data_IF_681273710108
#
_entry.id   IF_681273710108
#
_cell.length_a   1.000
_cell.length_b   1.000
_cell.length_c   1.000
_cell.angle_alpha   90.00
_cell.angle_beta   90.00
_cell.angle_gamma   90.00
#
_symmetry.space_group_name_H-M   'P 1'
#
loop_
_entity.id
_entity.type
_entity.pdbx_description
1 polymer ?
#
# COMPACT_ATOMS: atom_id res chain seq x y z
N UNK A 1 -25.94 -14.00 -25.10
CA UNK A 1 -25.43 -14.59 -24.08
C UNK A 1 -25.39 -13.10 -23.17
N UNK A 2 -25.64 -13.02 -21.93
CA UNK A 2 -25.43 -12.14 -20.87
C UNK A 2 -24.04 -12.18 -20.99
N UNK A 3 -23.38 -11.03 -20.90
CA UNK A 3 -22.30 -10.95 -20.79
C UNK A 3 -21.74 -11.18 -18.95
N UNK A 4 -21.42 -12.45 -18.54
CA UNK A 4 -21.20 -12.38 -16.79
C UNK A 4 -20.36 -11.36 -16.27
N UNK A 5 -21.23 -10.67 -15.32
CA UNK A 5 -20.10 -9.43 -14.46
C UNK A 5 -19.04 -10.51 -13.64
N UNK A 6 -18.23 -9.83 -13.29
CA UNK A 6 -16.72 -9.92 -12.40
C UNK A 6 -17.44 -10.31 -11.08
N UNK A 7 -16.75 -11.34 -10.39
CA UNK A 7 -17.05 -12.05 -9.09
C UNK A 7 -15.98 -11.72 -8.31
N UNK A 8 -16.83 -10.61 -7.09
CA UNK A 8 -15.73 -10.00 -5.92
C UNK A 8 -15.30 -11.15 -5.24
N UNK A 9 -13.98 -10.78 -4.79
CA UNK A 9 -13.61 -11.66 -3.88
C UNK A 9 -13.71 -11.26 -1.69
N UNK A 10 -14.79 -10.50 -2.02
CA UNK A 10 -15.23 -10.05 -0.99
C UNK A 10 -16.72 -9.16 -0.50
N UNK A 11 -17.44 -9.50 0.42
CA UNK A 11 -19.11 -8.32 0.57
C UNK A 11 -18.14 -7.31 1.00
N UNK A 12 -19.28 -6.26 0.79
CA UNK A 12 -18.99 -4.72 1.70
C UNK A 12 -19.09 -4.73 2.72
N UNK A 13 -18.04 -3.71 3.43
CA UNK A 13 -18.15 -3.55 4.87
C UNK A 13 -18.40 -2.31 5.09
N UNK A 14 -18.53 -2.08 6.53
CA UNK A 14 -19.08 -1.11 7.04
C UNK A 14 -17.70 0.17 7.35
N UNK A 15 -16.53 -0.22 7.58
CA UNK A 15 -15.73 0.05 7.29
C UNK A 15 -14.18 0.32 6.46
N UNK A 16 -13.52 1.28 5.49
CA UNK A 16 -12.93 0.85 4.49
C UNK A 16 -11.53 0.12 5.19
N UNK A 17 -11.20 -0.46 4.31
CA UNK A 17 -9.83 -1.57 4.72
C UNK A 17 -8.89 -0.88 5.28
N UNK A 18 -8.95 -0.23 4.70
CA UNK A 18 -6.97 1.00 4.95
C UNK A 18 -7.21 1.21 6.33
N UNK A 19 -8.71 2.05 6.96
CA UNK A 19 -8.66 2.85 8.46
C UNK A 19 -8.47 1.24 9.67
N UNK A 20 -8.75 0.37 9.24
CA UNK A 20 -8.69 -1.34 10.05
C UNK A 20 -7.07 -1.27 10.46
N UNK A 21 -6.31 -0.69 9.61
CA UNK A 21 -4.89 -1.52 9.60
C UNK A 21 -4.08 0.38 10.03
N UNK A 22 -4.90 1.37 10.15
CA UNK A 22 -3.59 2.82 10.09
C UNK A 22 -2.84 3.08 10.96
N UNK A 23 -3.23 2.40 12.17
CA UNK A 23 -2.51 2.47 13.85
C UNK A 23 -1.10 1.41 13.68
N UNK A 24 -1.07 0.39 12.53
CA UNK A 24 -0.14 -0.67 12.43
C UNK A 24 0.85 0.11 11.39
N UNK A 25 -0.22 0.11 10.45
CA UNK A 25 0.63 0.87 9.24
C UNK A 25 1.71 2.08 9.22
N UNK A 26 0.98 3.11 10.15
CA UNK A 26 1.80 3.81 10.88
C UNK A 26 2.98 3.93 11.46
N UNK A 27 3.01 2.81 12.03
CA UNK A 27 3.93 2.22 13.30
C UNK A 27 4.93 1.63 12.60
N UNK A 28 4.49 0.87 11.36
CA UNK A 28 5.27 0.01 10.68
C UNK A 28 6.25 1.39 9.44
N UNK A 29 5.82 2.24 9.23
CA UNK A 29 6.22 2.98 8.22
C UNK A 29 7.39 4.28 9.04
N UNK A 30 6.88 4.25 10.52
CA UNK A 30 8.23 5.02 11.23
C UNK A 30 9.31 3.89 11.63
N UNK A 31 8.92 3.07 11.66
CA UNK A 31 10.16 1.86 12.17
C UNK A 31 10.57 1.17 10.85
N UNK A 32 10.37 1.55 9.93
CA UNK A 32 10.96 1.52 8.51
C UNK A 32 11.77 2.84 8.37
N UNK A 33 11.35 3.87 8.38
CA UNK A 33 12.35 5.32 8.05
C UNK A 33 13.48 5.43 9.08
N UNK A 34 12.85 5.16 10.66
CA UNK A 34 14.01 4.62 11.32
C UNK A 34 15.24 3.67 11.13
N UNK A 35 14.56 2.68 10.69
CA UNK A 35 15.93 1.52 10.80
C UNK A 35 16.72 2.22 9.58
N UNK A 36 15.84 2.48 8.21
CA UNK A 36 16.51 3.16 7.24
C UNK A 36 17.67 4.62 7.49
N UNK A 37 17.67 4.87 8.37
CA UNK A 37 18.42 6.16 8.52
C UNK A 37 19.58 6.26 8.83
N UNK A 38 20.31 4.67 9.07
CA UNK A 38 21.55 4.23 9.26
C UNK A 38 22.01 3.44 8.87
N UNK A 39 22.83 2.71 8.16
CA UNK A 39 23.30 1.47 7.43
C UNK A 39 23.37 0.02 8.03
N UNK A 40 23.01 -1.03 8.23
CA UNK A 40 22.99 -2.17 8.92
C UNK A 40 24.39 -2.40 10.09
N UNK A 41 25.41 -1.93 9.14
CA UNK A 41 26.42 -2.11 10.11
C UNK A 41 26.48 -0.99 11.18
N UNK A 42 25.93 0.33 11.11
CA UNK A 42 26.16 1.51 12.24
C UNK A 42 25.09 1.01 13.25
N UNK A 43 23.82 0.68 12.42
CA UNK A 43 23.15 -0.01 13.88
C UNK A 43 23.33 -1.72 14.85
N UNK A 44 24.40 -2.50 14.22
CA UNK A 44 24.77 -3.46 14.62
C UNK A 44 26.12 -2.70 15.48
N UNK A 45 26.70 -1.90 15.38
CA UNK A 45 28.16 -1.42 15.80
C UNK A 45 27.42 -0.14 16.95
N UNK A 46 26.47 0.20 16.70
CA UNK A 46 25.63 0.97 18.22
C UNK A 46 25.11 -0.30 19.15
N UNK A 47 24.45 -1.21 18.51
CA UNK A 47 24.17 -2.35 19.18
C UNK A 47 25.17 -3.25 19.97
N UNK A 48 26.06 -3.30 19.34
CA UNK A 48 27.86 -3.84 20.11
C UNK A 48 28.21 -3.11 21.06
N UNK A 49 28.22 -1.94 20.80
CA UNK A 49 29.05 -0.93 21.77
C UNK A 49 28.10 -1.09 23.09
N UNK A 50 26.26 -0.60 22.98
CA UNK A 50 25.51 -0.69 23.83
C UNK A 50 25.59 -2.36 24.58
N UNK A 51 25.91 -3.17 24.23
CA UNK A 51 25.94 -4.44 24.90
C UNK A 51 27.04 -4.75 25.86
N UNK A 52 28.46 -4.22 24.98
CA UNK A 52 29.70 -4.07 25.16
C UNK A 52 29.65 -3.79 27.00
N UNK A 53 29.39 -2.26 26.78
CA UNK A 53 29.23 -1.60 28.16
C UNK A 53 28.03 -2.47 29.04
N UNK A 54 26.77 -2.41 28.54
CA UNK A 54 26.14 -3.33 30.01
C UNK A 54 26.83 -4.76 30.53
N UNK A 55 27.56 -5.72 29.66
CA UNK A 55 28.27 -6.96 29.78
C UNK A 55 29.54 -5.97 31.33
N UNK A 56 30.41 -4.95 30.35
CA UNK A 56 31.49 -4.14 31.45
C UNK A 56 31.12 -3.99 33.00
N UNK A 57 29.53 -3.46 33.25
CA UNK A 57 29.00 -2.97 34.27
C UNK A 57 28.06 -3.59 35.03
N UNK A 58 27.29 -4.34 34.55
CA UNK A 58 26.55 -5.91 34.87
C UNK A 58 26.82 -7.10 35.09
N UNK A 59 27.95 -7.76 33.83
CA UNK A 59 28.56 -8.57 33.61
C UNK A 59 27.61 -9.31 32.61
N UNK A 60 28.00 -11.01 31.92
CA UNK A 60 27.29 -11.54 31.27
C UNK A 60 25.74 -11.98 31.04
N UNK A 61 25.22 -11.85 32.32
CA UNK A 61 24.17 -12.17 32.43
C UNK A 61 23.34 -11.10 31.32
N UNK A 62 23.70 -10.17 31.23
CA UNK A 62 23.01 -9.05 30.16
C UNK A 62 23.00 -9.77 29.00
N UNK A 63 23.81 -10.61 28.38
CA UNK A 63 23.65 -11.32 27.16
C UNK A 63 22.47 -11.95 26.93
N UNK A 64 21.90 -12.79 28.30
CA UNK A 64 20.42 -13.50 28.02
C UNK A 64 19.11 -13.31 27.65
N UNK A 65 18.81 -11.89 27.62
CA UNK A 65 17.74 -11.07 26.73
C UNK A 65 17.90 -10.97 25.31
N UNK A 66 19.10 -10.74 25.13
CA UNK A 66 19.52 -11.00 23.71
C UNK A 66 19.12 -12.52 23.34
N UNK A 67 19.91 -12.91 23.77
CA UNK A 67 19.83 -14.59 23.40
C UNK A 67 18.28 -15.48 23.36
N UNK A 68 17.93 -14.63 24.25
CA UNK A 68 16.09 -15.25 24.37
C UNK A 68 15.40 -14.67 23.26
N UNK A 69 15.56 -13.46 22.81
CA UNK A 69 15.18 -13.11 21.74
C UNK A 69 15.33 -13.53 20.33
N UNK A 70 16.57 -13.97 20.18
CA UNK A 70 16.89 -14.27 19.06
C UNK A 70 16.84 -15.87 18.99
N UNK A 71 16.95 -16.54 20.03
CA UNK A 71 16.45 -18.16 19.57
C UNK A 71 14.56 -18.40 19.75
N UNK A 72 14.15 -17.32 20.34
CA UNK A 72 12.90 -16.92 20.13
C UNK A 72 12.52 -17.04 18.80
N UNK A 73 13.07 -15.70 18.05
CA UNK A 73 12.89 -15.62 16.43
C UNK A 73 12.72 -16.46 15.76
N UNK A 74 14.36 -17.29 15.85
CA UNK A 74 14.68 -18.19 15.00
C UNK A 74 13.67 -19.63 15.23
N UNK A 75 13.50 -19.93 16.64
CA UNK A 75 12.54 -21.06 16.91
C UNK A 75 11.28 -21.11 16.06
N UNK A 76 10.96 -19.39 16.16
CA UNK A 76 9.26 -18.93 15.16
C UNK A 76 9.67 -19.47 13.53
N UNK A 77 11.09 -18.99 12.88
CA UNK A 77 10.51 -19.10 11.96
C UNK A 77 11.07 -20.26 11.38
N UNK A 78 11.63 -21.15 12.18
CA UNK A 78 11.72 -23.20 11.97
C UNK A 78 10.65 -23.77 11.85
N UNK A 79 9.90 -22.97 13.25
CA UNK A 79 8.08 -23.73 13.23
C UNK A 79 7.23 -23.64 12.33
N UNK A 80 7.44 -22.47 11.53
CA UNK A 80 6.53 -22.14 10.75
C UNK A 80 7.05 -22.32 9.25
N UNK A 81 8.31 -22.90 8.77
CA UNK A 81 9.05 -23.52 7.86
C UNK A 81 8.57 -25.15 8.17
N UNK A 82 8.72 -25.43 9.48
CA UNK A 82 7.84 -27.36 9.21
C UNK A 82 6.85 -27.22 8.72
N UNK A 83 6.12 -26.58 8.86
CA UNK A 83 4.35 -26.61 9.02
C UNK A 83 3.85 -26.74 10.22
N UNK A 84 4.50 -26.56 11.70
CA UNK A 84 4.30 -26.88 12.83
C UNK A 84 3.71 -25.52 13.10
N UNK A 85 3.88 -24.84 12.95
CA UNK A 85 2.83 -23.03 13.23
C UNK A 85 2.87 -22.96 11.72
N UNK A 86 1.50 -21.91 11.70
CA UNK A 86 0.87 -20.96 10.77
C UNK A 86 1.92 -20.09 10.76
N UNK A 87 2.03 -20.18 9.05
CA UNK A 87 2.77 -19.14 8.56
C UNK A 87 2.20 -17.62 8.31
N UNK A 88 2.47 -17.09 9.69
CA UNK A 88 2.22 -15.69 9.84
C UNK A 88 2.31 -14.74 8.49
N UNK A 89 3.40 -14.64 7.67
CA UNK A 89 3.29 -14.08 6.27
C UNK A 89 2.41 -13.89 5.25
N UNK A 90 1.91 -15.30 5.59
CA UNK A 90 0.35 -15.31 4.30
C UNK A 90 -0.68 -15.11 5.00
N UNK A 91 -0.71 -14.49 6.02
CA UNK A 91 -1.99 -14.10 6.69
C UNK A 91 -2.55 -12.88 5.86
N UNK A 92 -3.66 -12.72 5.12
CA UNK A 92 -4.13 -11.89 4.23
C UNK A 92 -3.85 -11.65 2.65
N UNK A 93 -3.00 -13.05 2.20
CA UNK A 93 -2.61 -12.77 0.72
C UNK A 93 -4.06 -13.66 0.15
N UNK A 94 -4.23 -13.25 -0.50
CA UNK A 94 -4.64 -14.12 -1.80
C UNK A 94 -3.89 -15.10 -2.70
N UNK A 95 -4.21 -15.98 -2.57
CA UNK A 95 -3.63 -17.50 -3.41
C UNK A 95 -4.19 -17.37 -4.89
N UNK A 96 -5.04 -17.06 -5.19
CA UNK A 96 -5.85 -16.78 -6.53
C UNK A 96 -5.08 -15.24 -7.18
N UNK A 97 -5.06 -15.82 -8.96
CA UNK A 97 -5.06 -14.45 -9.32
C UNK A 97 -6.49 -13.69 -9.35
N UNK A 98 -5.69 -12.45 -9.49
CA UNK A 98 -6.98 -11.40 -9.23
C UNK A 98 -6.71 -10.15 -9.49
N UNK A 99 -7.37 -9.21 -9.92
CA UNK A 99 -7.12 -7.86 -10.19
C UNK A 99 -8.04 -6.70 -9.91
N UNK A 100 -7.65 -5.53 -9.66
CA UNK A 100 -8.80 -4.55 -9.11
C UNK A 100 -9.43 -3.61 -10.38
N UNK A 101 -11.12 -3.86 -9.60
CA UNK A 101 -12.02 -3.34 -10.87
C UNK A 101 -12.38 -2.15 -10.21
N UNK A 102 -13.33 -1.23 -10.52
CA UNK A 102 -14.05 -0.28 -9.98
C UNK A 102 -15.39 -0.65 -9.68
N UNK A 103 -16.28 -0.71 -8.75
CA UNK A 103 -17.82 -1.23 -8.35
C UNK A 103 -18.82 -0.49 -8.78
N UNK A 104 -19.86 -0.61 -8.92
CA UNK A 104 -20.88 0.33 -9.14
C UNK A 104 -21.14 0.89 -7.63
N UNK A 105 -22.24 1.92 -7.96
CA UNK A 105 -22.58 2.58 -6.58
C UNK A 105 -23.63 1.54 -5.63
N UNK A 106 -24.03 0.32 -6.59
CA UNK A 106 -24.39 -0.67 -5.65
C UNK A 106 -24.08 -1.42 -5.45
N UNK A 107 -22.74 -1.34 -5.53
CA UNK A 107 -21.69 -2.70 -4.76
C UNK A 107 -21.83 -3.36 -5.97
N UNK A 108 -22.10 -3.48 -7.00
CA UNK A 108 -21.96 -5.14 -8.01
C UNK A 108 -20.62 -4.74 -8.76
N UNK A 109 -20.04 -5.48 -9.65
CA UNK A 109 -19.35 -5.32 -10.83
C UNK A 109 -19.80 -5.67 -12.23
N UNK A 110 -19.44 -4.87 -13.16
CA UNK A 110 -19.70 -4.71 -14.31
C UNK A 110 -19.20 -6.27 -15.26
N UNK A 111 -19.11 -6.23 -16.38
CA UNK A 111 -18.05 -7.25 -17.04
C UNK A 111 -17.50 -6.79 -18.05
N UNK A 112 -16.98 -5.44 -18.03
CA UNK A 112 -15.87 -4.37 -18.84
C UNK A 112 -15.09 -4.09 -17.93
N UNK A 113 -14.03 -4.50 -18.29
CA UNK A 113 -12.41 -3.84 -17.75
C UNK A 113 -12.36 -2.73 -18.03
N UNK A 114 -11.85 -2.03 -17.04
CA UNK A 114 -11.34 -0.44 -16.90
C UNK A 114 -12.36 0.37 -16.89
N UNK A 115 -13.71 -0.11 -16.48
CA UNK A 115 -14.46 0.48 -16.97
C UNK A 115 -15.22 2.23 -16.24
N UNK A 116 -14.40 2.72 -15.48
CA UNK A 116 -13.78 4.09 -14.95
C UNK A 116 -12.90 4.61 -14.81
N UNK A 117 -12.76 5.87 -15.03
CA UNK A 117 -11.34 6.79 -14.68
C UNK A 117 -10.41 6.61 -13.41
N UNK A 118 -9.50 6.68 -13.30
CA UNK A 118 -8.85 6.71 -12.09
C UNK A 118 -7.93 7.97 -12.10
N UNK A 119 -7.88 8.63 -10.96
CA UNK A 119 -6.70 9.47 -10.12
C UNK A 119 -5.80 8.56 -9.38
N UNK A 120 -4.63 8.89 -9.83
CA UNK A 120 -3.30 8.58 -9.03
C UNK A 120 -2.76 9.56 -8.82
N UNK A 121 -2.45 9.67 -7.17
CA UNK A 121 -1.47 10.98 -7.03
C UNK A 121 -0.32 10.28 -6.25
N UNK A 122 1.05 10.60 -6.94
CA UNK A 122 2.38 9.98 -5.67
C UNK A 122 2.74 11.45 -4.87
N UNK A 123 3.10 11.17 -3.50
CA UNK A 123 3.29 11.99 -3.04
C UNK A 123 4.25 12.06 -2.03
N UNK A 124 5.55 12.30 -2.03
CA UNK A 124 7.04 11.98 -1.55
C UNK A 124 7.71 13.02 -0.48
N UNK A 125 8.67 12.48 0.19
CA UNK A 125 9.54 13.71 0.80
C UNK A 125 10.84 12.74 1.40
N UNK A 126 11.87 13.44 0.57
CA UNK A 126 13.22 13.01 1.51
C UNK A 126 14.43 14.33 2.62
N UNK A 127 14.38 13.76 3.41
CA UNK A 127 15.68 14.30 4.19
C UNK A 127 17.13 14.13 3.40
N UNK A 128 17.50 15.14 3.19
CA UNK A 128 19.12 15.38 2.37
C UNK A 128 19.72 15.69 3.57
N UNK A 129 19.18 16.12 4.93
CA UNK A 129 20.35 16.53 6.19
C UNK A 129 21.04 14.87 6.77
N UNK A 130 22.01 15.37 7.56
CA UNK A 130 23.03 14.13 8.20
C UNK A 130 22.34 13.56 9.24
N UNK A 131 21.39 14.42 9.99
CA UNK A 131 20.42 13.34 10.73
C UNK A 131 19.26 12.89 10.43
N UNK A 132 19.03 12.91 8.48
CA UNK A 132 17.89 12.31 8.42
C UNK A 132 16.69 12.38 8.76
N UNK A 133 16.09 11.45 9.40
CA UNK A 133 14.62 11.06 10.47
C UNK A 133 14.74 12.05 11.29
N UNK A 134 15.99 12.19 12.24
CA UNK A 134 16.22 13.02 13.13
C UNK A 134 16.20 14.35 12.98
N UNK A 135 16.22 15.38 12.08
CA UNK A 135 16.29 16.49 11.64
C UNK A 135 14.51 16.60 11.55
N UNK A 136 14.86 18.11 12.80
CA UNK A 136 13.73 18.24 13.40
C UNK A 136 12.70 19.20 12.57
N UNK A 137 13.03 20.05 11.23
CA UNK A 137 12.49 20.32 10.37
C UNK A 137 11.37 18.71 9.44
N UNK A 138 12.30 18.17 8.66
CA UNK A 138 11.74 16.99 8.23
C UNK A 138 10.85 16.50 9.40
N UNK A 139 10.98 16.39 10.70
CA UNK A 139 10.09 15.79 11.46
C UNK A 139 8.68 16.34 11.47
N UNK A 140 8.80 17.84 11.21
CA UNK A 140 7.47 18.92 11.20
C UNK A 140 6.73 18.52 10.11
N UNK A 141 7.43 18.23 8.87
CA UNK A 141 6.87 18.34 7.46
C UNK A 141 6.33 16.94 7.68
N UNK A 142 6.89 15.69 8.00
CA UNK A 142 6.38 14.10 8.29
C UNK A 142 5.13 14.67 9.42
N UNK A 143 4.97 15.01 10.11
CA UNK A 143 3.84 14.98 11.11
C UNK A 143 2.95 15.73 10.34
N UNK A 144 3.26 16.96 9.24
CA UNK A 144 1.93 17.53 8.91
C UNK A 144 0.99 16.53 7.77
N UNK A 145 1.75 15.87 6.87
CA UNK A 145 2.00 14.64 6.14
C UNK A 145 1.26 13.63 6.73
N UNK A 146 1.44 13.30 7.77
CA UNK A 146 0.40 12.12 8.56
C UNK A 146 -0.54 12.56 9.18
N UNK A 147 -0.79 14.00 9.64
CA UNK A 147 -2.04 14.37 9.64
C UNK A 147 -2.99 14.50 8.81
N UNK A 148 -2.13 15.49 7.80
CA UNK A 148 -3.58 15.33 6.13
C UNK A 148 -3.80 14.08 5.72
N UNK A 149 -2.89 12.30 6.26
CA UNK A 149 -3.63 11.68 5.67
C UNK A 149 -4.68 10.92 6.32
N UNK A 150 -4.13 11.34 7.63
CA UNK A 150 -5.75 10.75 8.63
C UNK A 150 -6.64 12.05 8.61
N UNK A 151 -6.90 13.21 7.95
CA UNK A 151 -7.96 13.90 7.94
C UNK A 151 -8.57 12.96 6.56
N UNK A 152 -7.72 13.35 5.87
CA UNK A 152 -8.48 12.14 4.34
C UNK A 152 -9.28 10.83 4.38
N UNK A 153 -8.64 10.30 5.56
CA UNK A 153 -9.01 9.04 6.37
C UNK A 153 -10.49 9.07 6.89
N UNK A 154 -10.35 10.23 7.40
CA UNK A 154 -11.55 10.27 8.76
C UNK A 154 -13.19 10.29 8.14
N UNK A 155 -12.81 11.16 6.63
CA UNK A 155 -13.77 11.52 6.05
C UNK A 155 -13.56 11.35 4.67
N UNK A 156 -13.47 9.64 4.33
CA UNK A 156 -13.03 9.24 2.99
C UNK A 156 -14.14 10.05 1.97
N UNK A 157 -15.16 9.56 2.05
CA UNK A 157 -16.61 9.92 1.51
C UNK A 157 -16.71 10.96 0.68
N UNK A 158 -16.65 11.96 1.93
CA UNK A 158 -16.72 13.44 1.43
C UNK A 158 -15.08 14.03 0.68
N UNK A 159 -13.45 13.21 1.08
CA UNK A 159 -12.99 13.85 0.49
C UNK A 159 -12.19 12.72 -0.79
N UNK A 160 -12.92 11.74 -0.91
CA UNK A 160 -12.66 10.92 -2.48
C UNK A 160 -11.84 10.19 -2.17
N UNK A 161 -10.81 9.94 -0.99
CA UNK A 161 -9.62 8.93 -1.14
C UNK A 161 -9.87 7.94 -1.38
N UNK A 162 -9.89 7.21 -2.18
CA UNK A 162 -9.84 5.33 -1.97
C UNK A 162 -8.95 4.50 -1.45
N UNK A 163 -7.73 5.21 -1.41
CA UNK A 163 -6.61 4.59 -0.78
C UNK A 163 -5.19 5.05 -0.82
N UNK A 164 -4.67 4.73 0.28
CA UNK A 164 -2.90 5.06 0.09
C UNK A 164 -1.84 4.08 0.53
N UNK A 165 -1.04 3.89 -0.43
CA UNK A 165 0.19 3.11 0.18
C UNK A 165 1.57 3.15 0.19
N UNK A 166 1.50 3.28 1.58
CA UNK A 166 3.17 3.77 1.77
C UNK A 166 4.49 2.98 0.87
N UNK A 167 5.63 3.60 0.36
CA UNK A 167 6.64 2.86 0.16
C UNK A 167 7.91 3.48 0.62
N UNK A 168 9.01 3.05 0.57
CA UNK A 168 10.29 3.35 1.10
C UNK A 168 11.00 3.25 -0.14
N UNK A 169 11.72 4.22 -0.79
CA UNK A 169 12.98 3.67 -2.02
C UNK A 169 13.88 3.37 -1.52
N UNK A 170 14.75 2.60 -2.53
CA UNK A 170 15.98 2.29 -2.58
C UNK A 170 17.20 2.85 -3.57
N UNK A 171 17.29 4.07 -3.26
CA UNK A 171 17.66 4.86 -4.54
C UNK A 171 19.49 4.87 -3.83
N UNK A 172 19.33 4.95 -2.67
CA UNK A 172 20.79 5.44 -1.53
C UNK A 172 20.79 4.25 -1.08
N UNK A 173 22.02 4.21 0.16
CA UNK A 173 22.35 3.44 1.12
C UNK A 173 21.60 3.49 2.15
N UNK A 174 20.96 4.58 2.44
CA UNK A 174 20.70 4.87 4.19
C UNK A 174 19.36 6.32 3.32
N UNK A 175 18.76 6.89 4.11
CA UNK A 175 17.70 8.28 4.06
C UNK A 175 17.31 8.28 3.04
N UNK A 176 16.60 7.17 2.51
CA UNK A 176 15.76 7.22 0.93
C UNK A 176 14.67 7.93 1.44
N UNK A 177 13.90 7.97 -0.04
CA UNK A 177 12.68 8.55 -0.06
C UNK A 177 11.54 8.04 0.52
N UNK A 178 10.38 8.72 1.12
CA UNK A 178 9.59 7.74 1.76
C UNK A 178 8.01 8.50 0.79
N UNK A 179 7.70 7.70 0.19
CA UNK A 179 6.34 8.18 -1.10
C UNK A 179 5.46 7.38 -0.29
N UNK A 180 4.30 7.76 -0.67
CA UNK A 180 2.74 7.51 -0.88
C UNK A 180 2.31 6.86 -2.16
N UNK A 181 1.68 6.07 -2.63
CA UNK A 181 0.36 6.09 -3.78
C UNK A 181 -0.77 6.02 -2.92
N UNK A 182 -1.23 7.15 -3.87
CA UNK A 182 -2.91 7.39 -3.11
C UNK A 182 -3.59 7.31 -4.63
N UNK A 183 -4.84 6.65 -4.09
CA UNK A 183 -5.93 7.02 -4.92
C UNK A 183 -7.34 7.59 -4.79
N UNK A 184 -7.65 8.16 -5.84
CA UNK A 184 -9.11 9.45 -5.47
C UNK A 184 -9.81 9.18 -6.44
N UNK A 185 -11.09 9.36 -5.81
CA UNK A 185 -12.39 9.09 -6.86
C UNK A 185 -12.58 10.09 -7.90
N UNK A 186 -11.92 11.08 -8.10
CA UNK A 186 -11.74 11.92 -8.72
C UNK A 186 -11.07 13.39 -8.55
N UNK A 187 -10.51 13.97 -10.04
CA UNK A 187 -9.56 15.15 -9.86
C UNK A 187 -10.22 16.26 -8.99
N UNK A 188 -11.60 16.82 -8.50
CA UNK A 188 -12.39 17.60 -8.30
C UNK A 188 -12.54 17.33 -6.93
N UNK A 189 -11.98 16.24 -6.08
CA UNK A 189 -11.77 15.71 -4.51
C UNK A 189 -10.19 16.54 -4.60
N UNK A 190 -9.59 15.47 -4.61
CA UNK A 190 -8.33 16.02 -4.73
C UNK A 190 -8.06 17.66 -4.59
N UNK A 191 -8.33 18.41 -5.62
CA UNK A 191 -7.94 19.47 -5.72
C UNK A 191 -8.82 20.64 -4.49
N UNK A 192 -10.26 19.65 -4.28
CA UNK A 192 -11.00 20.49 -3.04
C UNK A 192 -10.49 20.39 -1.80
N UNK A 193 -9.75 19.07 -1.79
CA UNK A 193 -8.86 18.82 -0.53
C UNK A 193 -7.52 19.52 -0.43
N UNK A 194 -6.47 20.16 -1.54
CA UNK A 194 -5.62 20.71 -1.77
C UNK A 194 -5.52 21.91 -1.72
N UNK A 195 -7.27 22.63 -1.77
CA UNK A 195 -7.55 24.05 -1.41
C UNK A 195 -8.23 24.03 0.40
N UNK A 196 -8.43 22.87 0.71
CA UNK A 196 -8.78 22.73 2.06
C UNK A 196 -7.97 23.54 3.34
N UNK A 197 -8.06 24.17 4.22
CA UNK A 197 -8.13 25.01 5.53
C UNK A 197 -6.78 24.13 5.70
N UNK A 198 -6.38 22.70 6.33
CA UNK A 198 -5.63 22.21 6.69
C UNK A 198 -4.31 22.05 5.90
N UNK A 199 -4.79 21.36 4.40
CA UNK A 199 -3.46 21.58 3.35
C UNK A 199 -2.88 22.74 3.31
N UNK A 200 -3.63 24.23 3.32
CA UNK A 200 -3.21 25.57 3.37
C UNK A 200 -2.01 25.71 4.64
N UNK A 201 -2.42 25.27 5.63
CA UNK A 201 -1.63 25.27 6.79
C UNK A 201 -0.53 24.88 6.50
N UNK A 202 -0.58 23.89 5.90
CA UNK A 202 0.76 22.76 5.76
C UNK A 202 1.83 23.79 4.74
N UNK A 203 1.21 24.19 3.75
CA UNK A 203 1.71 25.20 2.60
C UNK A 203 2.29 26.55 3.00
N UNK A 204 1.57 26.82 3.73
CA UNK A 204 1.83 28.24 4.58
C UNK A 204 3.07 27.91 5.00
N UNK A 205 3.58 26.75 6.48
CA UNK A 205 4.50 26.43 6.74
C UNK A 205 5.90 26.14 5.65
N UNK A 206 5.43 25.53 4.69
CA UNK A 206 6.39 25.12 4.10
C UNK A 206 7.06 26.49 3.13
N UNK A 207 5.97 27.51 2.86
CA UNK A 207 6.92 28.47 2.19
C UNK A 207 7.41 29.07 3.01
N UNK A 208 7.09 29.33 4.46
CA UNK A 208 7.78 29.90 5.83
C UNK A 208 9.84 29.08 5.26
N UNK A 209 9.46 28.15 5.39
CA UNK A 209 10.96 26.73 5.94
C UNK A 209 11.89 27.10 4.43
N UNK A 210 11.38 26.81 3.24
CA UNK A 210 11.98 26.46 2.22
C UNK A 210 12.88 27.25 1.74
N UNK A 211 13.18 28.69 1.77
CA UNK A 211 14.49 29.03 1.64
C UNK A 211 15.98 28.77 2.60
N UNK A 212 15.12 28.19 3.76
CA UNK A 212 15.99 28.16 5.05
C UNK A 212 16.40 26.64 5.33
N UNK A 213 15.89 25.72 4.43
CA UNK A 213 15.74 24.43 4.57
C UNK A 213 16.01 23.32 3.26
N UNK A 214 17.54 23.64 2.87
CA UNK A 214 17.56 23.06 1.80
C UNK A 214 18.10 21.56 1.06
N UNK A 215 17.69 21.55 2.46
CA UNK A 215 18.27 19.91 2.64
C UNK A 215 16.55 18.87 2.92
N UNK A 216 15.95 19.76 3.12
CA UNK A 216 14.23 19.19 2.85
C UNK A 216 13.38 19.19 1.83
N UNK A 217 13.31 17.90 1.20
CA UNK A 217 12.28 17.65 -0.28
C UNK A 217 11.15 16.94 -0.40
N UNK A 218 10.15 18.14 -0.90
CA UNK A 218 8.92 17.18 -1.28
C UNK A 218 8.33 17.20 -2.27
N UNK A 219 7.92 16.11 -2.93
CA UNK A 219 7.33 16.18 -4.78
C UNK A 219 5.78 15.91 -4.67
N UNK A 220 5.12 15.66 -5.70
CA UNK A 220 3.74 15.11 -5.78
C UNK A 220 3.97 15.09 -7.61
N UNK A 221 3.23 14.11 -7.73
CA UNK A 221 2.44 14.04 -9.08
C UNK A 221 1.02 12.99 -9.12
N UNK A 222 0.53 13.83 -9.84
CA UNK A 222 -0.99 13.63 -10.28
C UNK A 222 -1.43 13.15 -11.73
N UNK A 223 -1.57 11.84 -12.18
CA UNK A 223 -2.15 11.19 -13.08
C UNK A 223 -3.91 11.05 -13.11
N UNK A 224 -4.55 11.40 -14.20
CA UNK A 224 -5.87 11.15 -14.42
C UNK A 224 -6.07 10.02 -15.72
N UNK A 225 -6.04 9.16 -15.38
CA UNK A 225 -5.89 7.53 -16.24
C UNK A 225 -7.47 7.55 -16.59
N UNK A 226 -7.80 7.51 -18.34
CA UNK A 226 -8.93 7.33 -18.68
C UNK A 226 -9.36 6.17 -17.92
N UNK A 227 -11.02 5.69 -18.56
CA UNK A 227 -11.29 4.55 -18.85
C UNK A 227 -11.00 3.97 -19.67
N UNK A 228 -10.29 2.58 -19.61
CA UNK A 228 -10.05 1.52 -20.68
C UNK A 228 -8.18 1.75 -20.68
N UNK A 229 -7.60 2.28 -20.13
CA UNK A 229 -6.14 2.60 -20.27
C UNK A 229 -5.74 2.63 -19.19
N UNK A 230 -6.12 1.79 -18.22
CA UNK A 230 -4.95 0.95 -17.18
C UNK A 230 -5.45 -0.20 -17.13
N UNK A 231 -4.82 -1.08 -16.21
CA UNK A 231 -5.22 -2.76 -15.63
C UNK A 231 -4.22 -2.87 -14.80
N UNK A 232 -4.68 -3.70 -13.93
CA UNK A 232 -4.03 -4.61 -12.44
C UNK A 232 -4.01 -6.17 -12.36
N UNK A 233 -2.93 -6.69 -12.20
CA UNK A 233 -2.64 -8.33 -11.73
C UNK A 233 -2.21 -8.20 -10.16
N UNK A 234 -2.74 -9.50 -9.75
CA UNK A 234 -2.17 -9.90 -8.38
C UNK A 234 -1.88 -11.24 -8.46
N UNK A 235 -1.14 -12.05 -8.14
CA UNK A 235 -1.13 -13.10 -7.41
C UNK A 235 0.03 -13.18 -6.20
N UNK A 236 -0.72 -14.29 -5.93
CA UNK A 236 -0.31 -14.55 -4.39
C UNK A 236 0.35 -13.04 -3.63
N UNK A 237 -0.88 -12.17 -3.42
CA UNK A 237 -0.77 -11.26 -2.81
C UNK A 237 -1.66 -10.98 -1.47
N UNK A 238 -0.59 -9.87 -0.82
CA UNK A 238 -1.54 -9.01 0.10
C UNK A 238 -2.27 -7.84 -0.88
N UNK A 239 -3.66 -7.48 -0.19
CA UNK A 239 -3.75 -6.62 -1.44
C UNK A 239 -3.07 -5.24 -0.99
N UNK A 240 -2.65 -4.56 -2.60
CA UNK A 240 -1.50 -3.33 -2.34
C UNK A 240 -1.87 -2.73 -3.37
N UNK A 241 -1.30 -1.03 -3.41
CA UNK A 241 -1.85 -0.43 -4.60
C UNK A 241 -3.14 -0.13 -4.93
N UNK A 242 -3.86 -0.22 -5.71
CA UNK A 242 -5.09 0.12 -5.94
C UNK A 242 -6.01 -1.35 -5.54
N UNK A 243 -5.81 -2.37 -5.21
CA UNK A 243 -6.29 -3.37 -4.50
C UNK A 243 -6.53 -3.36 -3.29
N UNK A 244 -5.83 -2.68 -2.76
CA UNK A 244 -5.79 -2.00 -1.15
C UNK A 244 -6.87 -0.62 -1.21
N UNK A 245 -7.62 0.25 -2.00
CA UNK A 245 -8.72 0.97 -1.75
C UNK A 245 -10.18 0.31 -1.41
N UNK A 246 -10.82 1.17 -1.28
CA UNK A 246 -11.94 0.85 -0.83
C UNK A 246 -13.01 2.32 -1.50
N UNK A 247 -14.17 1.36 -2.16
CA UNK A 247 -14.82 2.66 -2.60
C UNK A 247 -15.97 2.24 -2.34
N UNK A 248 -16.69 3.77 -1.65
CA UNK A 248 -18.02 3.73 -1.00
C UNK A 248 -19.09 3.32 -1.92
N UNK A 249 -20.49 2.02 -1.47
CA UNK A 249 -21.61 2.21 -2.14
C UNK A 249 -22.31 2.16 -0.95
N UNK A 250 -23.63 1.69 -1.89
CA UNK A 250 -24.87 2.16 -1.43
C UNK A 250 -25.79 0.63 -1.82
N UNK A 251 -25.56 -0.54 -0.59
CA UNK A 251 -26.05 -1.55 -1.16
C UNK A 251 -28.14 -1.35 -1.58
N UNK A 252 -27.98 -2.30 -1.89
CA UNK A 252 -30.01 -1.86 -2.05
C UNK A 252 -30.57 -2.78 -1.33
N UNK A 253 -30.07 -3.95 -0.78
CA UNK A 253 -30.25 -4.56 0.70
C UNK A 253 -29.78 -4.03 2.37
N UNK A 254 -29.11 -2.35 1.71
CA UNK A 254 -28.64 -2.10 2.98
C UNK A 254 -29.73 -1.32 3.86
N UNK A 255 -29.15 -0.81 5.01
CA UNK A 255 -29.93 0.03 5.89
C UNK A 255 -30.21 1.72 5.36
N UNK A 256 -29.67 1.82 3.98
CA UNK A 256 -29.11 3.42 3.21
C UNK A 256 -27.63 3.91 3.83
N UNK A 257 -26.79 3.33 4.74
CA UNK A 257 -25.36 3.76 5.19
C UNK A 257 -24.48 3.01 4.00
N UNK A 258 -23.73 3.67 3.91
CA UNK A 258 -22.30 3.76 2.71
C UNK A 258 -21.46 2.73 3.49
N UNK A 259 -21.18 1.71 2.78
CA UNK A 259 -20.38 0.65 3.13
C UNK A 259 -19.21 0.96 2.14
N UNK A 260 -18.02 0.25 2.37
CA UNK A 260 -17.00 0.11 1.54
C UNK A 260 -16.95 -1.27 0.73
N UNK A 261 -16.68 -1.29 -0.61
CA UNK A 261 -16.79 -2.63 -1.40
C UNK A 261 -15.36 -2.16 -2.06
N UNK A 262 -14.24 -3.49 -1.62
CA UNK A 262 -13.24 -3.98 -2.36
C UNK A 262 -12.56 -4.05 -3.43
N UNK A 263 -12.08 -3.44 -4.37
CA UNK A 263 -12.21 -3.37 -5.96
C UNK A 263 -12.00 -4.98 -6.50
N UNK A 264 -11.25 -5.99 -5.68
CA UNK A 264 -10.75 -7.00 -5.80
C UNK A 264 -11.72 -8.27 -6.56
N UNK A 265 -11.59 -8.29 -7.55
CA UNK A 265 -12.26 -9.45 -8.25
C UNK A 265 -11.59 -10.70 -9.15
N UNK A 266 -11.98 -12.21 -9.04
CA UNK A 266 -11.67 -12.99 -9.62
C UNK A 266 -10.73 -12.60 -10.96
N UNK A 267 -9.61 -12.65 -11.40
CA UNK A 267 -8.93 -13.18 -12.70
C UNK A 267 -9.19 -14.14 -13.72
N UNK A 268 -9.77 -15.19 -13.07
CA UNK A 268 -10.68 -16.48 -14.12
C UNK A 268 -11.31 -15.69 -15.11
N UNK A 269 -11.81 -14.86 -14.90
CA UNK A 269 -13.19 -14.43 -15.93
C UNK A 269 -12.37 -13.90 -17.77
N UNK A 270 -12.84 -14.31 -18.61
CA UNK A 270 -12.18 -14.68 -19.82
C UNK A 270 -11.53 -13.01 -20.16
N UNK A 271 -12.00 -12.07 -19.67
CA UNK A 271 -11.76 -10.71 -20.39
C UNK A 271 -10.94 -9.80 -19.24
N UNK A 272 -10.64 -10.84 -18.32
CA UNK A 272 -9.72 -10.40 -17.04
C UNK A 272 -8.07 -11.22 -17.34
N UNK A 273 -8.60 -12.38 -17.79
CA UNK A 273 -7.48 -13.17 -18.07
C UNK A 273 -6.38 -13.04 -17.95
N UNK A 274 -6.03 -11.95 -19.38
CA UNK A 274 -4.76 -11.41 -20.14
C UNK A 274 -4.81 -9.87 -20.22
N UNK A 275 -3.73 -9.58 -20.26
CA UNK A 275 -3.37 -7.92 -20.40
C UNK A 275 -3.75 -7.22 -21.70
N UNK A 276 -4.21 -7.86 -22.88
CA UNK A 276 -5.06 -7.63 -23.90
C UNK A 276 -6.35 -7.58 -23.57
N UNK A 277 -6.40 -8.13 -22.55
CA UNK A 277 -8.58 -8.30 -22.29
C UNK A 277 -8.98 -7.40 -21.03
N UNK A 278 -8.14 -7.35 -19.93
CA UNK A 278 -7.98 -6.22 -19.12
C UNK A 278 -7.82 -4.76 -19.39
N UNK A 279 -6.78 -4.62 -20.49
CA UNK A 279 -6.38 -3.19 -21.25
C UNK A 279 -7.52 -2.88 -22.37
N UNK A 280 -8.71 -3.93 -22.78
CA UNK A 280 -8.74 -3.98 -24.03
C UNK A 280 -7.86 -3.57 -25.46
N UNK A 281 -6.85 -4.06 -25.59
CA UNK A 281 -5.81 -3.70 -26.68
C UNK A 281 -5.85 -4.84 -27.40
N UNK A 282 -6.14 -4.11 -29.15
CA UNK A 282 -6.24 -5.34 -29.95
C UNK A 282 -4.95 -5.17 -30.15
N UNK A 283 -3.85 -4.23 -30.14
CA UNK A 283 -2.48 -4.49 -30.45
C UNK A 283 -2.31 -5.84 -29.07
N UNK A 284 -2.06 -5.47 -28.71
CA UNK A 284 -1.50 -6.91 -27.37
C UNK A 284 -2.51 -8.13 -27.77
N UNK A 285 -3.33 -8.18 -27.88
CA UNK A 285 -4.22 -9.51 -28.22
C UNK A 285 -3.63 -10.02 -29.56
N UNK A 286 -3.18 -9.49 -30.92
CA UNK A 286 -2.16 -10.29 -31.61
C UNK A 286 -0.92 -10.44 -30.97
N UNK A 287 -0.51 -10.00 -30.25
CA UNK A 287 1.03 -10.21 -29.65
C UNK A 287 0.69 -11.54 -28.65
N UNK A 288 -0.24 -11.91 -27.84
CA UNK A 288 -0.98 -13.22 -26.81
C UNK A 288 -1.35 -14.30 -27.27
N UNK A 289 -1.36 -14.20 -28.72
CA UNK A 289 -2.05 -14.97 -29.63
C UNK A 289 -1.05 -15.86 -30.17
N UNK A 290 0.12 -14.67 -30.13
CA UNK A 290 1.21 -15.80 -30.46
C UNK A 290 2.47 -16.31 -29.25
N UNK A 291 1.65 -16.21 -28.14
CA UNK A 291 2.59 -16.95 -26.56
C UNK A 291 1.08 -17.61 -26.21
N UNK A 292 -0.07 -17.80 -26.39
CA UNK A 292 -0.92 -18.24 -25.69
C UNK A 292 -0.79 -19.37 -24.85
N UNK A 293 0.30 -19.91 -25.20
CA UNK A 293 0.68 -21.93 -24.85
C UNK A 293 1.20 -21.25 -23.54
N UNK A 294 2.32 -20.07 -23.60
CA UNK A 294 2.88 -19.93 -22.47
C UNK A 294 2.18 -19.49 -21.23
N UNK A 295 1.08 -18.35 -21.59
CA UNK A 295 0.15 -17.60 -20.68
C UNK A 295 -1.11 -18.65 -19.97
N UNK A 296 -1.36 -19.87 -20.78
CA UNK A 296 -2.62 -20.17 -20.51
C UNK A 296 -1.40 -21.39 -19.30
N UNK A 297 -0.62 -22.02 -19.26
CA UNK A 297 -0.14 -22.64 -18.38
C UNK A 297 0.76 -21.67 -17.33
N UNK A 298 1.30 -20.68 -17.57
CA UNK A 298 1.66 -20.36 -16.64
C UNK A 298 0.67 -19.33 -15.07
N UNK A 299 -0.35 -19.03 -15.91
CA UNK A 299 -1.28 -18.16 -15.03
C UNK A 299 -2.79 -18.73 -14.67
N UNK A 300 -2.78 -20.34 -15.03
CA UNK A 300 -4.19 -21.14 -14.86
C UNK A 300 -4.06 -21.89 -13.64
N UNK A 301 -3.33 -21.68 -12.86
CA UNK A 301 -2.81 -22.44 -11.49
C UNK A 301 -3.76 -22.37 -10.63
N UNK A 302 -4.37 -23.46 -10.29
CA UNK A 302 -5.40 -23.58 -9.59
C UNK A 302 -5.08 -23.78 -7.95
N UNK A 303 -4.75 -23.02 -6.92
CA UNK A 303 -3.94 -23.11 -5.92
C UNK A 303 -5.40 -23.41 -5.04
N UNK A 304 -6.19 -24.02 -5.28
CA UNK A 304 -7.66 -24.79 -4.35
C UNK A 304 -7.20 -25.13 -3.25
N UNK A 305 -6.04 -26.03 -2.86
CA UNK A 305 -5.78 -26.94 -1.36
C UNK A 305 -4.84 -26.00 -1.06
N UNK A 306 -3.74 -24.78 -1.62
CA UNK A 306 -2.78 -24.30 -0.81
C UNK A 306 -3.40 -23.19 0.22
N UNK A 307 -4.72 -23.15 0.55
CA UNK A 307 -5.57 -22.45 1.29
C UNK A 307 -4.57 -22.88 2.72
N UNK A 308 -4.05 -22.12 4.04
CA UNK A 308 -3.26 -22.87 5.07
C UNK A 308 -4.59 -22.71 5.99
#
# INVERSE_FOLDING_TARGET
MAEQSFRPLSSPQKVPAYSQNAKAMTTNIISTVLRDNFTISTWLLIGGLLQGVAVALLGYLTLLPAAVVITYRVGDNILMIWGWKKNRYLSGVFFNKFTAQVPRSDGSFGSTPAASSLVVFLIGSKCNHPLGAFDPVYRKVSDYFAAMVRELQADAEVSGLLGATPFIGNSEATANQAMSVMYFRDLESLHKYAHGPFHMKAVKYWGQIVKNTPHVSIYHETYVVPKGQWETIYGNSKPTGLSAAAFPVHPAQGNGETEWMSPNVDARHPSLRSAAGRIQSDYLKGYEEKHSEIWDKTFDVDYGDIAP
#
